data_IF_117587017363
#
_entry.id   IF_117587017363
#
_cell.length_a   1.000
_cell.length_b   1.000
_cell.length_c   1.000
_cell.angle_alpha   90.00
_cell.angle_beta   90.00
_cell.angle_gamma   90.00
#
_symmetry.space_group_name_H-M   'P 1'
#
loop_
_entity.id
_entity.type
_entity.pdbx_description
1 polymer ?
#
# COMPACT_ATOMS: atom_id res chain seq x y z
N UNK A 1 6.00 25.08 -17.30
CA UNK A 1 6.46 23.16 -17.67
C UNK A 1 6.82 22.40 -17.11
N UNK A 2 6.13 22.20 -16.15
CA UNK A 2 6.65 21.01 -14.94
C UNK A 2 7.63 19.86 -15.42
N UNK A 3 8.62 19.67 -15.61
CA UNK A 3 9.12 18.38 -16.15
C UNK A 3 9.73 17.75 -14.88
N UNK A 4 8.48 17.04 -14.46
CA UNK A 4 8.20 16.00 -13.43
C UNK A 4 9.40 14.94 -13.93
N UNK A 5 10.82 14.69 -13.67
CA UNK A 5 11.19 13.43 -14.23
C UNK A 5 11.42 12.65 -13.65
N UNK A 6 9.90 11.78 -13.07
CA UNK A 6 9.33 10.40 -12.45
C UNK A 6 8.73 9.80 -13.57
N UNK A 7 9.49 8.99 -14.68
CA UNK A 7 9.02 8.03 -15.09
C UNK A 7 7.80 7.25 -14.33
N UNK A 8 7.59 6.62 -13.62
CA UNK A 8 7.13 5.77 -12.71
C UNK A 8 5.88 6.60 -12.48
N UNK A 9 5.24 7.41 -12.25
CA UNK A 9 4.27 8.10 -12.04
C UNK A 9 2.93 8.05 -12.77
N UNK A 10 2.38 7.66 -12.36
CA UNK A 10 0.39 7.35 -12.97
C UNK A 10 0.32 8.47 -13.84
N UNK A 11 0.42 9.47 -13.81
CA UNK A 11 0.08 10.66 -14.40
C UNK A 11 1.02 11.14 -15.79
N UNK A 12 2.31 10.16 -16.10
CA UNK A 12 2.76 10.19 -17.07
C UNK A 12 2.71 9.00 -17.69
N UNK A 13 1.85 8.26 -17.52
CA UNK A 13 1.29 6.85 -18.26
C UNK A 13 -0.13 7.36 -18.82
N UNK A 14 -0.13 6.55 -20.07
CA UNK A 14 -0.94 6.42 -21.31
C UNK A 14 -2.63 6.09 -20.35
N UNK A 15 -2.96 6.53 -20.08
CA UNK A 15 -4.57 6.33 -19.31
C UNK A 15 -5.19 4.79 -19.76
N UNK A 16 -4.99 4.08 -20.99
CA UNK A 16 -5.25 2.53 -21.05
C UNK A 16 -4.45 1.72 -20.42
N UNK A 17 -3.35 2.15 -19.98
CA UNK A 17 -1.85 1.09 -19.52
C UNK A 17 -2.55 1.26 -17.89
N UNK A 18 -2.73 2.88 -17.03
CA UNK A 18 -3.83 3.32 -15.98
C UNK A 18 -5.00 2.14 -15.61
N UNK A 19 -5.64 2.01 -16.71
CA UNK A 19 -7.17 1.46 -16.35
C UNK A 19 -6.75 -0.10 -16.51
N UNK A 20 -6.10 -0.10 -17.47
CA UNK A 20 -5.52 -1.75 -17.56
C UNK A 20 -4.80 -2.64 -16.10
N UNK A 21 -4.05 -1.57 -15.60
CA UNK A 21 -3.46 -1.85 -14.31
C UNK A 21 -4.87 -1.75 -12.90
N UNK A 22 -5.20 -0.85 -12.99
CA UNK A 22 -6.72 -0.77 -12.43
C UNK A 22 -7.79 -1.78 -12.04
N UNK A 23 -7.29 -2.63 -13.65
CA UNK A 23 -8.36 -3.81 -14.00
C UNK A 23 -7.91 -4.89 -13.22
N UNK A 24 -6.24 -4.77 -13.58
CA UNK A 24 -5.97 -6.31 -13.29
C UNK A 24 -6.19 -6.65 -11.70
N UNK A 25 -5.56 -5.38 -11.06
CA UNK A 25 -5.26 -5.24 -9.57
C UNK A 25 -6.67 -5.71 -8.94
N UNK A 26 -7.89 -5.20 -9.62
CA UNK A 26 -9.41 -5.41 -9.50
C UNK A 26 -9.32 -6.63 -9.31
N UNK A 27 -9.07 -7.39 -10.70
CA UNK A 27 -9.32 -9.08 -10.98
C UNK A 27 -9.17 -9.97 -9.74
N UNK A 28 -7.66 -9.23 -9.55
CA UNK A 28 -6.93 -10.51 -8.90
C UNK A 28 -7.36 -10.95 -7.51
N UNK A 29 -8.46 -9.84 -6.82
CA UNK A 29 -9.27 -9.53 -5.92
C UNK A 29 -10.74 -10.27 -5.53
N UNK A 30 -11.33 -10.69 -6.51
CA UNK A 30 -12.89 -11.08 -6.67
C UNK A 30 -12.82 -12.66 -6.33
N UNK A 31 -11.57 -13.56 -6.13
CA UNK A 31 -12.37 -14.94 -5.90
C UNK A 31 -11.43 -15.43 -4.32
N UNK A 32 -10.34 -14.63 -4.29
CA UNK A 32 -9.51 -15.36 -2.60
C UNK A 32 -8.90 -13.74 -1.87
N UNK A 33 -9.60 -12.73 -2.34
CA UNK A 33 -9.60 -11.93 -1.00
C UNK A 33 -10.40 -11.76 -0.06
N UNK A 34 -9.90 -10.80 1.22
CA UNK A 34 -9.93 -10.64 2.27
C UNK A 34 -11.88 -10.94 2.62
N UNK A 35 -12.26 -10.46 1.71
CA UNK A 35 -14.16 -9.99 1.64
C UNK A 35 -14.47 -11.54 1.34
N UNK A 36 -13.83 -12.14 0.81
CA UNK A 36 -14.27 -13.45 0.12
C UNK A 36 -14.00 -14.83 1.42
N UNK A 37 -13.33 -14.84 2.10
CA UNK A 37 -13.10 -15.63 3.51
C UNK A 37 -13.92 -16.09 4.28
N UNK A 38 -14.15 -16.87 5.44
CA UNK A 38 -15.76 -16.87 6.21
C UNK A 38 -15.35 -16.01 7.39
N UNK A 39 -16.36 -15.46 7.74
CA UNK A 39 -16.37 -14.53 8.33
C UNK A 39 -15.80 -14.54 9.73
N UNK A 40 -15.72 -15.75 10.53
CA UNK A 40 -14.73 -16.34 11.58
C UNK A 40 -12.98 -16.22 11.43
N UNK A 41 -13.04 -16.60 9.89
CA UNK A 41 -11.48 -16.88 9.43
C UNK A 41 -11.44 -14.75 9.33
N UNK A 42 -11.83 -14.04 8.85
CA UNK A 42 -11.84 -12.40 8.61
C UNK A 42 -11.43 -12.06 10.12
N UNK A 43 -12.58 -12.13 11.13
CA UNK A 43 -12.24 -12.17 12.65
C UNK A 43 -10.93 -12.14 13.07
N UNK A 44 -10.93 -13.54 13.07
CA UNK A 44 -9.10 -14.04 13.57
C UNK A 44 -7.89 -12.97 12.97
N UNK A 45 -8.26 -13.01 11.57
CA UNK A 45 -6.88 -12.33 10.83
C UNK A 45 -6.62 -10.51 11.67
N UNK A 46 -8.43 -10.14 11.48
CA UNK A 46 -8.07 -8.86 12.06
C UNK A 46 -7.99 -8.62 13.49
N UNK A 47 -8.34 -9.55 14.05
CA UNK A 47 -7.56 -9.99 15.59
C UNK A 47 -5.94 -10.03 15.86
N UNK A 48 -5.46 -10.48 14.97
CA UNK A 48 -4.57 -10.49 15.04
C UNK A 48 -3.44 -9.27 14.23
N UNK A 49 -4.12 -8.69 13.14
CA UNK A 49 -3.41 -7.75 13.27
C UNK A 49 -3.61 -6.45 13.88
N UNK A 50 -4.71 -6.33 14.52
CA UNK A 50 -5.26 -5.39 15.76
C UNK A 50 -3.75 -5.61 16.47
N UNK A 51 -3.30 -6.61 17.32
CA UNK A 51 -2.70 -6.94 18.29
C UNK A 51 -1.28 -6.90 17.79
N UNK A 52 -0.99 -6.77 16.61
CA UNK A 52 0.65 -6.76 15.87
C UNK A 52 0.64 -5.11 15.92
N UNK A 53 -0.57 -4.47 15.55
CA UNK A 53 -0.52 -3.28 15.58
C UNK A 53 -0.16 -2.53 16.85
N UNK A 54 0.83 -1.49 16.93
CA UNK A 54 1.59 -0.56 18.24
C UNK A 54 0.46 0.47 18.25
N UNK A 55 -0.86 0.42 17.52
CA UNK A 55 -2.19 1.45 18.03
C UNK A 55 -1.50 2.35 16.73
N UNK A 56 -2.51 3.46 17.01
CA UNK A 56 -2.93 5.26 16.04
C UNK A 56 -1.46 5.87 16.36
N UNK A 57 -0.59 6.01 15.67
CA UNK A 57 0.58 7.38 16.11
C UNK A 57 -0.48 8.95 16.47
N UNK A 58 0.04 9.41 17.14
CA UNK A 58 -0.22 11.00 17.80
C UNK A 58 0.52 11.49 16.62
N UNK A 59 -0.04 12.86 16.48
CA UNK A 59 0.45 13.67 15.70
C UNK A 59 1.83 14.54 16.44
N UNK A 60 3.48 13.71 15.77
CA UNK A 60 4.38 14.40 16.28
C UNK A 60 5.33 13.39 17.20
N UNK A 61 4.16 11.94 17.07
CA UNK A 61 5.06 10.89 17.91
C UNK A 61 6.29 10.56 17.07
N UNK A 62 7.49 9.96 17.72
CA UNK A 62 8.52 9.81 17.72
C UNK A 62 8.65 8.27 16.28
N UNK A 63 7.46 7.86 17.02
CA UNK A 63 7.77 6.14 16.56
C UNK A 63 6.92 6.32 14.88
N UNK A 64 6.07 7.48 14.61
CA UNK A 64 5.73 7.63 13.45
C UNK A 64 6.77 8.36 12.87
N UNK A 65 7.15 8.82 13.17
CA UNK A 65 8.37 9.65 12.36
C UNK A 65 9.76 8.49 11.87
N UNK A 66 9.84 7.69 12.81
CA UNK A 66 10.81 7.08 12.51
C UNK A 66 10.18 5.75 11.81
N UNK A 67 9.04 5.34 11.47
CA UNK A 67 8.82 4.16 10.88
C UNK A 67 8.28 5.21 9.23
N UNK A 68 8.55 6.59 9.15
CA UNK A 68 8.29 6.84 8.15
C UNK A 68 9.70 7.40 7.21
N UNK A 69 10.29 7.68 7.95
CA UNK A 69 11.65 7.53 7.70
C UNK A 69 12.07 6.42 6.87
N UNK A 70 12.05 5.25 8.04
CA UNK A 70 12.58 3.81 7.57
C UNK A 70 11.36 3.04 5.82
N UNK A 71 10.48 3.63 6.02
CA UNK A 71 9.67 3.49 4.64
C UNK A 71 10.07 4.14 3.54
N UNK A 72 10.33 5.86 3.96
CA UNK A 72 11.33 6.38 2.91
C UNK A 72 12.66 5.69 2.32
N UNK A 73 13.46 5.23 3.17
CA UNK A 73 14.87 4.52 3.20
C UNK A 73 14.60 3.05 2.36
N UNK A 74 13.15 2.73 2.68
CA UNK A 74 13.08 1.41 1.33
C UNK A 74 12.83 1.52 0.03
N UNK A 75 11.92 2.68 -0.04
CA UNK A 75 11.63 3.25 -1.54
C UNK A 75 13.18 3.62 -2.47
N UNK A 76 14.35 4.11 -1.50
CA UNK A 76 15.80 4.65 -2.37
C UNK A 76 16.21 4.21 -2.29
N UNK A 77 16.78 2.82 -2.70
CA UNK A 77 17.55 2.24 -3.09
C UNK A 77 17.37 1.46 -4.47
N UNK A 78 17.93 1.82 -5.49
CA UNK A 78 17.82 1.40 -6.68
C UNK A 78 18.92 0.39 -6.47
N UNK A 79 18.58 -1.16 -6.81
CA UNK A 79 19.53 -1.89 -6.99
C UNK A 79 20.56 -1.83 -7.87
N UNK A 80 21.72 -1.85 -7.47
CA UNK A 80 23.01 -1.81 -8.02
C UNK A 80 23.52 -3.27 -8.32
#
# INVERSE_FOLDING_TARGET
>A
MSDNSNPGNFANRPHEEVENIARKGGQSSHQSGFASMDAGQQRDIASKGGQASSGSFQPGDERAKEAGRKGGQSTGQPDE
#
